data_IF_698531813019
#
_entry.id   IF_698531813019
#
_cell.length_a   1.000
_cell.length_b   1.000
_cell.length_c   1.000
_cell.angle_alpha   90.00
_cell.angle_beta   90.00
_cell.angle_gamma   90.00
#
_symmetry.space_group_name_H-M   'P 1'
#
loop_
_entity.id
_entity.type
_entity.pdbx_description
1 polymer ?
#
# COMPACT_ATOMS: atom_id res chain seq x y z
N UNK A 1 9.84 9.78 -15.73
CA UNK A 1 9.03 8.64 -16.16
C UNK A 1 7.22 8.92 -15.39
N UNK A 2 7.39 8.51 -14.13
CA UNK A 2 6.11 8.35 -13.07
C UNK A 2 5.33 9.86 -13.25
N UNK A 3 6.51 11.27 -12.80
CA UNK A 3 6.16 12.36 -13.01
C UNK A 3 5.89 13.03 -14.24
N UNK A 4 6.96 12.46 -15.56
CA UNK A 4 6.18 12.93 -16.40
C UNK A 4 4.88 12.04 -17.43
N UNK A 5 4.80 11.03 -16.90
CA UNK A 5 3.29 10.25 -17.03
C UNK A 5 1.74 10.91 -16.48
N UNK A 6 2.42 11.05 -15.17
CA UNK A 6 1.36 11.46 -14.69
C UNK A 6 0.74 13.00 -15.23
N UNK A 7 1.96 13.59 -15.73
CA UNK A 7 1.35 15.10 -16.73
C UNK A 7 0.44 15.26 -17.94
N UNK A 8 1.15 14.08 -18.67
CA UNK A 8 1.04 13.73 -20.06
C UNK A 8 -0.66 12.72 -19.88
N UNK A 9 -1.15 12.17 -19.05
CA UNK A 9 -2.41 12.12 -18.63
C UNK A 9 -3.32 13.25 -18.45
N UNK A 10 -2.54 14.20 -17.80
CA UNK A 10 -4.03 15.24 -17.32
C UNK A 10 -3.74 16.21 -18.19
N UNK A 11 -2.38 16.47 -19.04
CA UNK A 11 -2.80 17.37 -20.28
C UNK A 11 -3.82 16.94 -20.86
N UNK A 12 -3.72 15.37 -21.73
CA UNK A 12 -4.93 14.72 -22.58
C UNK A 12 -6.12 14.45 -21.87
N UNK A 13 -6.60 14.64 -20.57
CA UNK A 13 -7.66 14.17 -19.99
C UNK A 13 -7.26 14.53 -18.42
N UNK A 14 -7.54 16.53 -18.20
CA UNK A 14 -7.71 17.08 -17.26
C UNK A 14 -8.43 16.50 -15.90
N UNK A 15 -9.79 15.98 -16.36
CA UNK A 15 -10.73 15.72 -15.13
C UNK A 15 -10.55 14.20 -14.60
N UNK A 16 -9.60 13.50 -15.19
CA UNK A 16 -9.44 12.14 -14.82
C UNK A 16 -8.32 12.17 -13.26
N UNK A 17 -8.75 11.76 -12.38
CA UNK A 17 -8.16 11.83 -11.11
C UNK A 17 -7.15 10.32 -10.97
N UNK A 18 -5.82 10.63 -10.70
CA UNK A 18 -4.88 9.84 -10.81
C UNK A 18 -4.73 9.21 -9.44
N UNK A 19 -4.19 7.74 -9.55
CA UNK A 19 -3.23 7.37 -8.05
C UNK A 19 -1.75 6.43 -8.92
N UNK A 20 -1.08 7.08 -7.86
CA UNK A 20 0.29 6.76 -8.53
C UNK A 20 0.93 5.65 -7.56
N UNK A 21 1.36 4.31 -7.88
CA UNK A 21 2.12 3.27 -7.14
C UNK A 21 3.71 3.46 -7.07
N UNK A 22 4.52 3.89 -6.49
CA UNK A 22 5.85 3.94 -6.90
C UNK A 22 6.69 3.27 -5.73
N UNK A 23 7.68 3.00 -6.00
CA UNK A 23 9.27 2.01 -5.31
C UNK A 23 9.55 2.82 -3.83
N UNK A 24 9.92 2.43 -3.43
CA UNK A 24 10.99 2.86 -2.19
C UNK A 24 11.86 4.31 -2.36
N UNK A 25 12.47 3.91 -4.00
CA UNK A 25 13.73 4.99 -4.39
C UNK A 25 14.70 5.13 -3.53
N UNK A 26 14.81 3.73 -2.58
CA UNK A 26 15.93 4.07 -1.53
C UNK A 26 15.54 4.53 -0.60
N UNK A 27 14.78 5.06 -0.37
CA UNK A 27 14.73 6.43 1.05
C UNK A 27 14.84 7.98 0.57
N UNK A 28 15.44 8.27 -1.38
CA UNK A 28 15.99 9.17 -1.29
C UNK A 28 14.58 10.04 -1.77
N UNK A 29 14.32 11.16 -0.67
CA UNK A 29 13.25 11.91 -0.86
C UNK A 29 13.02 12.88 -2.21
N UNK A 30 14.46 13.59 -2.56
CA UNK A 30 14.55 14.06 -3.76
C UNK A 30 13.70 13.25 -5.28
N UNK A 31 13.39 12.10 -5.35
CA UNK A 31 13.31 11.36 -6.23
C UNK A 31 11.09 11.17 -5.88
N UNK A 32 10.74 11.00 -4.47
CA UNK A 32 9.98 11.22 -4.02
C UNK A 32 8.90 12.94 -4.60
N UNK A 33 10.14 13.46 -4.08
CA UNK A 33 9.64 14.97 -4.29
C UNK A 33 8.86 15.50 -5.85
N UNK A 34 9.78 14.62 -6.80
CA UNK A 34 9.15 14.44 -8.26
C UNK A 34 7.81 14.10 -7.91
N UNK A 35 7.17 13.15 -7.56
CA UNK A 35 6.24 13.03 -7.44
C UNK A 35 4.91 13.74 -7.10
N UNK A 36 5.46 14.17 -5.45
CA UNK A 36 4.73 15.09 -4.74
C UNK A 36 4.47 16.51 -5.77
N UNK A 37 5.28 16.77 -6.46
CA UNK A 37 5.41 17.94 -7.45
C UNK A 37 4.12 18.05 -8.65
N UNK A 38 3.82 16.74 -8.85
CA UNK A 38 3.20 16.53 -9.92
C UNK A 38 1.72 15.93 -9.57
N UNK A 39 1.41 16.19 -8.01
CA UNK A 39 0.30 16.13 -7.38
C UNK A 39 -0.84 15.23 -8.01
N UNK A 40 -0.63 14.20 -8.00
CA UNK A 40 -1.54 13.01 -8.20
C UNK A 40 -2.55 12.89 -7.06
N UNK A 41 -4.16 12.47 -7.28
CA UNK A 41 -4.91 12.73 -5.87
C UNK A 41 -4.27 11.48 -4.96
N UNK A 42 -3.79 10.40 -5.52
CA UNK A 42 -3.78 8.95 -4.39
C UNK A 42 -2.08 9.18 -4.42
N UNK A 43 -0.86 8.57 -3.76
CA UNK A 43 0.34 8.32 -3.98
C UNK A 43 0.38 6.71 -3.28
N UNK A 44 0.49 5.51 -3.68
CA UNK A 44 0.76 4.14 -3.16
C UNK A 44 2.21 3.86 -3.05
N UNK A 45 2.04 3.35 -1.71
CA UNK A 45 3.89 2.76 -1.56
C UNK A 45 3.34 1.45 -0.82
N UNK A 46 3.34 0.41 -1.55
CA UNK A 46 3.07 -1.32 -0.84
C UNK A 46 3.80 -1.01 0.19
N UNK A 47 3.72 -1.83 1.06
CA UNK A 47 3.96 -2.44 2.56
C UNK A 47 4.50 -4.61 2.12
N UNK A 48 3.83 -4.68 1.53
CA UNK A 48 3.07 -6.08 0.96
C UNK A 48 3.20 -6.97 1.65
N UNK A 49 3.88 -7.27 3.17
CA UNK A 49 3.85 -7.81 4.12
C UNK A 49 4.24 -7.42 5.24
N UNK A 50 4.71 -8.24 6.14
CA UNK A 50 4.65 -7.72 7.97
C UNK A 50 6.92 -7.93 8.26
N UNK A 51 6.90 -6.99 9.14
CA UNK A 51 8.30 -6.28 9.40
C UNK A 51 9.22 -8.16 9.32
N UNK A 52 8.57 -9.12 9.84
CA UNK A 52 9.58 -10.43 9.67
C UNK A 52 9.71 -10.86 8.40
N UNK A 53 8.41 -10.92 7.64
CA UNK A 53 8.79 -11.30 6.29
C UNK A 53 8.87 -10.95 5.49
N UNK A 54 9.55 -9.14 6.02
CA UNK A 54 10.07 -8.27 4.47
C UNK A 54 11.34 -8.39 4.08
N UNK A 55 12.69 -9.05 4.73
CA UNK A 55 13.56 -9.89 4.28
C UNK A 55 13.33 -10.61 3.15
N UNK A 56 11.95 -11.49 3.26
CA UNK A 56 12.17 -12.68 2.34
C UNK A 56 11.17 -12.82 0.96
N UNK A 57 9.86 -11.57 1.25
CA UNK A 57 9.32 -11.19 0.67
C UNK A 57 10.13 -10.36 -0.51
N UNK A 58 10.71 -9.02 -0.14
CA UNK A 58 10.89 -8.04 -0.71
C UNK A 58 12.63 -7.92 -0.31
N UNK A 59 13.58 -8.59 -1.25
CA UNK A 59 14.86 -8.50 -0.90
C UNK A 59 15.69 -7.16 -1.17
N UNK A 60 15.16 -6.41 -1.79
CA UNK A 60 15.90 -5.17 -1.92
C UNK A 60 14.93 -3.47 -1.13
N UNK A 61 13.80 -4.29 -0.44
CA UNK A 61 12.93 -3.69 0.96
C UNK A 61 13.31 -3.02 2.04
N UNK A 62 13.12 -2.44 2.41
CA UNK A 62 13.36 -2.37 3.95
C UNK A 62 11.92 -1.97 4.86
N UNK A 63 11.22 -2.27 5.73
CA UNK A 63 10.05 -2.06 6.24
C UNK A 63 10.05 -1.02 7.16
N UNK A 64 11.38 -0.35 8.02
CA UNK A 64 10.96 0.97 8.31
C UNK A 64 11.42 2.44 6.69
N UNK A 65 12.08 1.91 6.31
CA UNK A 65 12.02 2.88 4.62
C UNK A 65 10.88 2.47 4.16
N UNK A 66 9.96 1.81 4.38
CA UNK A 66 8.86 1.63 3.25
C UNK A 66 7.64 2.56 3.79
N UNK A 67 7.65 2.50 5.57
CA UNK A 67 7.45 3.07 6.36
C UNK A 67 7.12 4.91 5.87
N UNK A 68 9.12 5.06 6.10
CA UNK A 68 9.12 6.42 6.01
C UNK A 68 8.88 6.61 4.74
N UNK A 69 8.79 6.44 3.61
CA UNK A 69 8.19 6.91 2.21
C UNK A 69 6.53 7.30 2.62
N UNK A 70 5.98 6.71 3.13
CA UNK A 70 4.51 6.80 3.78
C UNK A 70 4.19 7.54 4.50
N UNK A 71 5.34 8.23 5.58
CA UNK A 71 5.19 8.91 6.34
C UNK A 71 5.69 10.60 5.77
N UNK A 72 6.86 10.18 4.83
CA UNK A 72 7.21 11.90 4.75
C UNK A 72 5.91 12.08 2.88
N UNK A 73 5.13 11.64 2.11
CA UNK A 73 4.51 11.20 1.46
C UNK A 73 3.27 12.38 2.15
N UNK A 74 2.68 11.74 3.76
CA UNK A 74 1.65 12.26 4.08
C UNK A 74 2.01 13.69 4.83
N UNK A 75 3.11 13.44 5.18
CA UNK A 75 3.58 14.94 5.84
C UNK A 75 3.69 15.99 4.96
N UNK A 76 4.08 15.66 3.97
CA UNK A 76 4.12 16.75 2.25
C UNK A 76 2.44 16.64 1.54
N UNK A 77 1.27 16.70 2.44
CA UNK A 77 -0.01 16.59 2.37
C UNK A 77 -0.59 15.44 1.23
N UNK A 78 0.09 14.51 0.62
CA UNK A 78 -0.29 13.51 -0.05
C UNK A 78 -1.47 12.57 0.43
N UNK A 79 -2.32 12.50 -0.31
CA UNK A 79 -3.19 11.16 0.48
C UNK A 79 -2.26 9.90 0.21
N UNK A 80 -2.16 8.84 1.11
CA UNK A 80 -1.31 7.94 1.17
C UNK A 80 -2.20 6.44 1.02
N UNK A 81 -1.61 6.09 0.34
CA UNK A 81 -1.82 4.34 0.46
C UNK A 81 -1.02 3.26 0.16
N UNK A 82 -1.25 2.15 1.17
CA UNK A 82 -0.78 0.75 1.01
C UNK A 82 -1.38 -0.76 0.65
N UNK A 83 -0.94 -1.37 0.11
CA UNK A 83 -1.20 -3.05 0.64
C UNK A 83 -0.57 -3.58 1.39
N UNK A 84 -1.42 -4.81 1.62
CA UNK A 84 -0.62 -5.94 2.52
C UNK A 84 -1.03 -7.41 1.37
N UNK A 85 -0.70 -8.07 1.11
CA UNK A 85 -1.19 -9.55 0.85
C UNK A 85 -0.96 -10.61 2.20
N UNK A 86 -1.44 -10.97 2.29
CA UNK A 86 -1.73 -12.13 3.26
C UNK A 86 -1.33 -13.55 2.77
N UNK A 87 -1.08 -14.43 3.83
CA UNK A 87 -1.17 -15.91 3.70
C UNK A 87 0.19 -16.41 3.63
N UNK A 88 1.19 -15.31 3.38
CA UNK A 88 2.72 -15.98 3.34
C UNK A 88 3.71 -16.12 4.45
N UNK A 89 2.80 -16.51 5.51
CA UNK A 89 2.93 -16.95 6.91
C UNK A 89 3.13 -16.08 8.10
N UNK A 90 2.57 -14.73 8.06
CA UNK A 90 2.53 -13.92 8.97
C UNK A 90 1.50 -14.30 10.02
N UNK A 91 1.65 -13.85 11.10
CA UNK A 91 0.57 -13.93 12.41
C UNK A 91 -0.28 -12.99 12.20
N UNK A 92 -1.73 -13.28 12.96
CA UNK A 92 -2.71 -11.97 13.36
C UNK A 92 -1.99 -11.07 13.73
N UNK A 93 -1.39 -11.19 14.89
CA UNK A 93 -0.75 -10.48 15.67
C UNK A 93 0.31 -9.60 14.66
N UNK A 94 1.46 -10.16 14.09
CA UNK A 94 1.67 -9.19 12.90
C UNK A 94 1.29 -8.20 11.94
N UNK A 95 0.33 -9.01 11.57
CA UNK A 95 -0.84 -7.66 10.70
C UNK A 95 -1.19 -6.97 11.24
N UNK A 96 -1.96 -7.18 12.48
CA UNK A 96 -2.65 -5.95 13.31
C UNK A 96 -1.72 -5.12 14.10
N UNK A 97 0.04 -5.15 14.61
CA UNK A 97 0.80 -4.94 14.22
C UNK A 97 1.85 -3.57 13.26
N UNK A 98 1.42 -4.56 12.34
CA UNK A 98 1.65 -3.44 10.76
C UNK A 98 0.26 -2.22 10.53
N UNK A 99 -0.50 -3.01 10.90
CA UNK A 99 -1.77 -1.51 10.89
C UNK A 99 -1.60 -0.67 11.97
N UNK A 100 -1.00 -1.06 12.66
CA UNK A 100 -0.84 0.23 14.19
C UNK A 100 0.70 0.88 13.63
N UNK A 101 2.05 0.43 13.00
CA UNK A 101 2.21 1.03 12.23
C UNK A 101 2.21 1.86 11.30
N UNK A 102 1.14 1.38 10.27
CA UNK A 102 0.55 2.35 9.08
C UNK A 102 0.11 3.66 9.81
N UNK A 103 -1.09 3.24 10.71
CA UNK A 103 -1.80 4.52 11.54
C UNK A 103 -0.95 5.63 12.21
N UNK A 104 0.53 4.83 13.02
CA UNK A 104 0.99 5.81 13.36
C UNK A 104 1.70 6.46 12.42
N UNK A 105 2.26 6.31 11.03
CA UNK A 105 2.92 7.41 10.26
C UNK A 105 1.69 7.97 9.37
N UNK A 106 -0.13 7.87 9.74
CA UNK A 106 -0.75 8.58 9.28
C UNK A 106 -1.55 8.11 7.63
N UNK A 107 -1.26 7.34 7.65
CA UNK A 107 -1.90 6.42 6.57
C UNK A 107 -3.34 6.32 6.02
N UNK A 108 -4.20 6.83 5.28
CA UNK A 108 -5.02 7.31 4.78
C UNK A 108 -6.00 5.46 4.52
N UNK A 109 -5.37 5.00 2.99
CA UNK A 109 -5.93 3.63 2.55
C UNK A 109 -5.34 2.84 2.61
N UNK A 110 -6.15 1.78 3.05
CA UNK A 110 -5.39 0.20 3.39
C UNK A 110 -6.01 -0.88 2.81
N UNK A 111 -5.13 -1.27 1.43
CA UNK A 111 -5.67 -2.33 1.01
C UNK A 111 -5.01 -3.91 1.79
N UNK A 112 -6.05 -5.26 2.22
CA UNK A 112 -5.38 -6.48 2.15
C UNK A 112 -6.14 -7.35 1.68
N UNK A 113 -5.26 -8.48 0.75
CA UNK A 113 -5.59 -9.51 -0.17
C UNK A 113 -4.48 -10.36 0.12
N UNK A 114 -5.12 -11.15 -0.37
CA UNK A 114 -4.36 -12.86 -0.69
C UNK A 114 -3.72 -12.64 -2.12
N UNK A 115 -2.30 -13.35 -0.98
CA UNK A 115 -1.04 -13.63 -1.96
C UNK A 115 -1.54 -14.73 -2.87
N UNK A 116 -1.50 -15.00 -3.69
CA UNK A 116 -1.80 -16.41 -4.66
C UNK A 116 0.13 -16.31 -5.58
N UNK A 117 0.28 -17.31 -5.31
CA UNK A 117 1.60 -17.74 -5.54
C UNK A 117 1.56 -17.50 -7.43
N UNK A 118 2.22 -16.37 -7.84
CA UNK A 118 1.82 -16.59 -9.36
C UNK A 118 2.71 -17.99 -10.07
N UNK A 119 3.45 -18.25 -9.65
CA UNK A 119 4.34 -20.03 -10.44
C UNK A 119 5.33 -20.54 -8.71
N UNK A 120 5.37 -21.74 -9.42
CA UNK A 120 6.11 -23.10 -8.38
C UNK A 120 7.24 -22.13 -8.00
N UNK A 121 7.92 -21.51 -8.71
CA UNK A 121 9.22 -20.91 -8.29
C UNK A 121 8.75 -19.77 -7.52
N UNK A 122 7.65 -18.73 -7.50
CA UNK A 122 7.56 -17.81 -6.10
C UNK A 122 7.16 -18.63 -4.29
N UNK A 123 7.39 -17.85 -3.30
CA UNK A 123 6.92 -18.21 -2.23
C UNK A 123 5.98 -18.82 -2.09
N UNK A 124 5.65 -19.85 -1.45
CA UNK A 124 4.34 -20.87 -1.15
C UNK A 124 3.24 -20.31 -0.61
N UNK A 125 2.11 -20.19 -1.01
CA UNK A 125 0.79 -20.01 0.23
C UNK A 125 1.20 -20.75 1.25
N UNK A 126 0.98 -19.72 2.23
CA UNK A 126 1.55 -20.62 3.83
C UNK A 126 -0.11 -21.27 4.14
N UNK A 127 -1.19 -19.97 3.94
CA UNK A 127 -2.38 -19.64 4.71
C UNK A 127 -3.51 -19.32 3.67
N UNK A 128 -4.55 -20.03 3.71
CA UNK A 128 -5.83 -19.31 2.87
C UNK A 128 -6.39 -18.26 3.82
N UNK A 129 -6.54 -17.41 3.58
CA UNK A 129 -7.35 -16.47 4.77
C UNK A 129 -8.74 -15.77 4.03
N UNK A 130 -9.64 -16.49 5.26
CA UNK A 130 -10.99 -16.67 5.40
C UNK A 130 -11.62 -15.28 4.96
N UNK A 131 -12.80 -15.48 4.55
CA UNK A 131 -13.84 -13.88 4.66
C UNK A 131 -13.98 -13.52 5.90
N UNK A 132 -13.98 -13.84 6.91
CA UNK A 132 -13.93 -13.57 8.29
C UNK A 132 -12.74 -12.82 9.03
N UNK A 133 -11.83 -13.52 8.56
CA UNK A 133 -10.53 -12.60 8.78
C UNK A 133 -10.54 -11.50 8.20
N UNK A 134 -10.46 -11.97 6.94
CA UNK A 134 -10.52 -10.54 6.34
C UNK A 134 -11.46 -9.22 6.41
N UNK A 135 -12.67 -9.84 7.00
CA UNK A 135 -14.00 -9.25 7.74
C UNK A 135 -13.35 -8.10 8.86
N UNK A 136 -12.97 -8.79 9.65
CA UNK A 136 -11.99 -8.53 10.97
C UNK A 136 -11.03 -7.15 10.90
N UNK A 137 -10.03 -7.78 9.92
CA UNK A 137 -9.09 -6.71 9.01
C UNK A 137 -9.64 -5.27 8.79
N UNK A 138 -10.86 -5.18 7.99
CA UNK A 138 -11.52 -4.18 8.05
C UNK A 138 -12.20 -3.60 8.47
N UNK A 139 -12.79 -3.91 9.81
CA UNK A 139 -13.59 -3.55 10.69
C UNK A 139 -12.65 -2.89 11.87
N UNK A 140 -11.51 -3.53 12.05
CA UNK A 140 -10.31 -3.12 12.65
C UNK A 140 -9.62 -1.98 12.18
N UNK A 141 -9.30 -2.08 11.22
CA UNK A 141 -8.60 -1.03 10.31
C UNK A 141 -9.72 0.47 10.45
N UNK A 142 -10.90 0.33 10.15
CA UNK A 142 -11.91 1.18 10.10
C UNK A 142 -11.66 1.89 11.74
N UNK A 143 -12.02 0.69 12.37
CA UNK A 143 -12.00 1.59 14.11
C UNK A 143 -10.63 2.20 14.54
N UNK A 144 -9.29 1.62 13.93
CA UNK A 144 -8.20 2.60 13.94
C UNK A 144 -7.82 4.22 13.24
N UNK A 145 -9.03 4.17 12.26
CA UNK A 145 -9.13 5.53 11.53
C UNK A 145 -8.61 5.22 10.71
N UNK A 146 -7.89 4.39 9.61
CA UNK A 146 -7.63 4.66 8.38
C UNK A 146 -9.11 5.00 7.45
N UNK A 147 -8.71 5.85 6.96
CA UNK A 147 -10.37 6.90 5.95
C UNK A 147 -10.92 5.47 5.23
N UNK A 148 -10.16 4.44 4.38
CA UNK A 148 -10.66 3.71 3.42
C UNK A 148 -9.73 1.97 4.07
N UNK A 149 -10.67 1.73 4.12
CA UNK A 149 -9.84 -0.68 4.57
C UNK A 149 -11.00 -0.89 2.86
N UNK A 150 -10.00 -1.72 1.84
CA UNK A 150 -10.32 -2.89 1.14
C UNK A 150 -9.58 -3.91 1.91
N UNK A 151 -10.76 -5.30 2.11
CA UNK A 151 -10.17 -5.75 2.70
C UNK A 151 -10.55 -7.78 2.26
N UNK A 152 -10.12 -8.17 1.37
CA UNK A 152 -10.79 -9.71 0.89
C UNK A 152 -9.72 -10.55 -0.16
N UNK A 153 -10.29 -11.54 -0.52
CA UNK A 153 -9.47 -12.74 -1.50
C UNK A 153 -8.75 -11.57 -2.43
N UNK A 154 -9.85 -11.16 -2.84
CA UNK A 154 -9.49 -10.57 -4.56
C UNK A 154 -8.98 -9.34 -4.67
N UNK A 155 -8.95 -8.52 -3.24
CA UNK A 155 -8.26 -7.43 -3.52
C UNK A 155 -6.86 -7.16 -3.68
N UNK A 156 -6.86 -6.35 -4.39
CA UNK A 156 -5.55 -5.78 -5.25
C UNK A 156 -5.25 -4.46 -5.10
N UNK A 157 -3.46 -4.03 -5.01
CA UNK A 157 -3.28 -2.22 -4.41
C UNK A 157 -4.52 -0.84 -5.53
N UNK A 158 -5.09 -1.82 -6.95
CA UNK A 158 -5.12 -1.08 -7.26
C UNK A 158 -7.36 -1.23 -7.39
N UNK A 159 -7.45 -1.93 -6.81
CA UNK A 159 -8.96 -2.59 -6.84
C UNK A 159 -9.99 -1.18 -6.21
N UNK A 160 -10.67 -1.33 -6.94
CA UNK A 160 -11.74 -0.10 -6.83
C UNK A 160 -11.21 1.53 -6.00
N UNK A 161 -9.97 1.86 -6.81
CA UNK A 161 -9.21 2.91 -6.54
C UNK A 161 -9.95 4.13 -6.77
N UNK A 162 -10.61 4.50 -7.26
CA UNK A 162 -11.71 5.26 -7.99
C UNK A 162 -12.40 5.75 -6.72
N UNK A 163 -12.99 5.36 -5.55
CA UNK A 163 -13.63 5.02 -4.28
C UNK A 163 -12.71 6.52 -3.38
N UNK A 164 -11.65 6.11 -3.66
CA UNK A 164 -10.62 6.93 -2.13
C UNK A 164 -10.04 7.75 -3.66
N UNK A 165 -9.93 8.23 -4.62
CA UNK A 165 -9.20 9.10 -4.96
C UNK A 165 -9.90 10.48 -5.55
N UNK A 166 -11.49 10.68 -5.23
CA UNK A 166 -11.90 11.56 -4.79
C UNK A 166 -11.93 12.13 -3.62
#
# INVERSE_FOLDING_TARGET
IWAETVDAIRRANPNTTLETLIPDFQGKTSQIDRIIAVHPEVVSHNMETVRRLTREVRIQAKYDRSLGVLQYLKEKGMRTKTGLMLGLGETEEEVIQTMKDLQGVGLDVLTIGQYLQPTKKHLPVKEFITPDQFKKYETLGLEMGFMYVESGALVRSSYKAHKHAK
#
